data_IF_928216309655
#
_entry.id   IF_928216309655
#
_cell.length_a   1.000
_cell.length_b   1.000
_cell.length_c   1.000
_cell.angle_alpha   90.00
_cell.angle_beta   90.00
_cell.angle_gamma   90.00
#
_symmetry.space_group_name_H-M   'P 1'
#
loop_
_entity.id
_entity.type
_entity.pdbx_description
1 polymer ?
#
# COMPACT_ATOMS: atom_id res chain seq x y z
N UNK A 1 25.10 -18.27 -44.91
CA UNK A 1 25.19 -18.84 -43.52
C UNK A 1 24.60 -17.67 -42.55
N UNK A 2 25.28 -16.28 -42.63
CA UNK A 2 24.60 -15.00 -42.10
C UNK A 2 22.79 -15.77 -42.12
N UNK A 3 21.55 -15.66 -42.76
CA UNK A 3 20.27 -16.05 -42.64
C UNK A 3 20.34 -16.62 -41.91
N UNK A 4 21.32 -18.10 -41.51
CA UNK A 4 20.43 -18.94 -40.56
C UNK A 4 20.78 -18.42 -39.22
N UNK A 5 21.88 -17.73 -38.96
CA UNK A 5 22.29 -16.97 -38.00
C UNK A 5 21.29 -16.23 -37.26
N UNK A 6 20.48 -15.13 -38.12
CA UNK A 6 19.98 -14.53 -37.90
C UNK A 6 18.27 -14.56 -37.46
N UNK A 7 17.82 -16.29 -37.92
CA UNK A 7 16.52 -16.59 -37.64
C UNK A 7 17.00 -17.28 -36.34
N UNK A 8 17.90 -18.40 -35.72
CA UNK A 8 18.84 -18.57 -34.42
C UNK A 8 18.50 -17.78 -33.89
N UNK A 9 18.91 -15.89 -33.52
CA UNK A 9 18.90 -15.10 -32.46
C UNK A 9 17.49 -14.82 -32.60
N UNK A 10 16.50 -14.65 -33.34
CA UNK A 10 15.05 -13.92 -33.22
C UNK A 10 14.51 -15.48 -32.64
N UNK A 11 14.80 -16.60 -32.78
CA UNK A 11 14.47 -17.67 -32.11
C UNK A 11 14.13 -17.40 -30.69
N UNK A 12 15.68 -17.34 -30.49
CA UNK A 12 15.98 -17.20 -28.87
C UNK A 12 15.37 -16.03 -28.22
N UNK A 13 15.23 -14.77 -28.80
CA UNK A 13 14.53 -13.89 -28.41
C UNK A 13 13.47 -14.14 -28.11
N UNK A 14 12.76 -14.52 -28.63
CA UNK A 14 10.96 -15.52 -29.04
C UNK A 14 10.80 -16.24 -27.54
N UNK A 15 12.09 -17.11 -27.16
CA UNK A 15 12.11 -18.07 -26.32
C UNK A 15 12.52 -17.08 -24.84
N UNK A 16 13.33 -16.12 -25.18
CA UNK A 16 13.50 -15.48 -24.02
C UNK A 16 12.22 -14.34 -23.58
N UNK A 17 11.56 -14.15 -24.40
CA UNK A 17 9.86 -13.29 -24.04
C UNK A 17 9.09 -13.91 -23.38
N UNK A 18 8.94 -14.96 -23.84
CA UNK A 18 8.13 -16.25 -23.50
C UNK A 18 8.28 -16.85 -22.42
N UNK A 19 9.95 -17.20 -21.96
CA UNK A 19 9.96 -17.49 -20.32
C UNK A 19 9.99 -16.44 -19.32
N UNK A 20 9.96 -15.28 -19.66
CA UNK A 20 10.02 -13.62 -19.01
C UNK A 20 8.34 -13.50 -18.71
N UNK A 21 7.56 -13.86 -19.23
CA UNK A 21 6.17 -13.94 -19.52
C UNK A 21 5.49 -15.00 -18.68
N UNK A 22 6.14 -16.30 -18.98
CA UNK A 22 5.52 -17.39 -18.04
C UNK A 22 6.18 -16.91 -16.55
N UNK A 23 7.27 -16.62 -15.93
CA UNK A 23 7.91 -16.14 -14.81
C UNK A 23 6.90 -14.79 -14.44
N UNK A 24 6.37 -14.17 -14.73
CA UNK A 24 5.45 -13.26 -14.20
C UNK A 24 4.10 -13.21 -14.35
N UNK A 25 3.82 -14.80 -14.84
CA UNK A 25 2.07 -15.30 -14.52
C UNK A 25 2.67 -15.98 -13.36
N UNK A 26 3.40 -16.73 -12.79
CA UNK A 26 4.19 -17.49 -11.78
C UNK A 26 4.09 -16.71 -10.65
N UNK A 27 5.27 -15.87 -10.67
CA UNK A 27 5.26 -14.77 -9.69
C UNK A 27 3.98 -14.09 -9.12
N UNK A 28 2.72 -13.64 -10.37
CA UNK A 28 1.44 -13.20 -9.79
C UNK A 28 0.54 -13.79 -9.05
N UNK A 29 1.09 -15.30 -9.77
CA UNK A 29 0.15 -16.39 -8.87
C UNK A 29 0.60 -16.90 -7.58
N UNK A 30 1.54 -16.99 -7.34
CA UNK A 30 2.70 -16.89 -6.14
C UNK A 30 2.22 -15.62 -4.93
N UNK A 31 2.16 -14.74 -5.32
CA UNK A 31 1.73 -13.80 -4.52
C UNK A 31 0.05 -13.95 -4.47
N UNK A 32 -0.32 -14.28 -5.10
CA UNK A 32 -2.11 -14.06 -4.73
C UNK A 32 -2.21 -15.57 -4.04
N UNK A 33 -1.91 -16.82 -4.36
CA UNK A 33 -1.56 -17.76 -3.06
C UNK A 33 -1.21 -17.14 -1.78
N UNK A 34 -0.11 -16.84 -1.31
CA UNK A 34 0.38 -16.23 -0.23
C UNK A 34 -0.54 -15.21 0.65
N UNK A 35 -1.21 -14.83 -0.05
CA UNK A 35 -2.46 -14.04 0.23
C UNK A 35 -3.61 -14.62 1.55
N UNK A 36 -3.74 -15.74 1.49
CA UNK A 36 -5.05 -16.92 1.70
C UNK A 36 -4.59 -17.60 2.86
N UNK A 37 -3.57 -17.16 3.20
CA UNK A 37 -3.68 -17.60 5.03
C UNK A 37 -4.16 -16.55 6.14
N UNK A 38 -5.12 -17.36 6.48
CA UNK A 38 -5.38 -16.39 7.80
C UNK A 38 -4.74 -16.47 8.56
N UNK A 39 -4.22 -16.14 9.59
CA UNK A 39 -3.10 -15.74 10.33
C UNK A 39 -4.06 -16.10 11.69
N UNK A 40 -4.38 -17.34 12.51
CA UNK A 40 -5.40 -17.66 13.34
C UNK A 40 -4.27 -16.68 14.67
N UNK A 41 -5.14 -15.63 15.62
CA UNK A 41 -4.87 -15.56 16.29
C UNK A 41 -4.63 -15.78 17.61
N UNK A 42 -4.20 -17.07 18.44
CA UNK A 42 -4.57 -17.61 19.81
C UNK A 42 -4.78 -16.69 20.74
N UNK A 43 -5.14 -16.28 21.11
CA UNK A 43 -5.72 -15.65 23.02
C UNK A 43 -4.76 -16.07 23.64
N UNK A 44 -4.12 -15.84 24.34
CA UNK A 44 -3.12 -16.01 25.89
C UNK A 44 -3.30 -14.93 27.24
N UNK A 45 -3.94 -15.35 27.87
CA UNK A 45 -4.64 -14.96 29.51
C UNK A 45 -3.41 -13.67 29.94
N UNK A 46 -3.19 -12.99 30.49
CA UNK A 46 -2.58 -12.16 31.08
C UNK A 46 -3.51 -11.07 32.29
N UNK A 47 -3.65 -11.29 33.15
CA UNK A 47 -4.49 -10.67 34.20
C UNK A 47 -3.97 -10.03 35.56
N UNK A 48 -4.27 -8.43 35.61
CA UNK A 48 -4.12 -7.82 36.42
C UNK A 48 -3.89 -6.38 36.09
N UNK A 49 -4.28 -5.62 37.08
CA UNK A 49 -3.77 -3.84 37.54
C UNK A 49 -4.56 -2.60 37.08
N UNK A 50 -5.90 -2.90 37.82
CA UNK A 50 -6.16 -1.57 37.98
C UNK A 50 -5.86 0.12 37.02
N UNK A 51 -6.22 0.84 36.40
CA UNK A 51 -6.78 2.02 36.26
C UNK A 51 -7.96 2.17 35.61
N UNK A 52 -9.12 2.95 35.78
CA UNK A 52 -10.53 3.28 34.75
C UNK A 52 -10.04 4.38 34.64
N UNK A 53 -9.06 4.98 33.52
CA UNK A 53 -9.25 5.78 32.54
C UNK A 53 -10.67 5.60 31.28
N UNK A 54 -11.46 5.81 31.50
CA UNK A 54 -11.87 5.93 30.34
C UNK A 54 -11.31 6.67 29.21
N UNK A 55 -10.20 5.85 28.72
CA UNK A 55 -10.29 6.10 27.40
C UNK A 55 -10.95 5.02 26.31
N UNK A 56 -12.10 5.98 26.07
CA UNK A 56 -12.93 4.94 24.72
C UNK A 56 -11.48 4.75 23.37
N UNK A 57 -11.43 3.31 23.33
CA UNK A 57 -10.07 2.75 22.40
C UNK A 57 -10.53 4.05 21.67
N UNK A 58 -9.37 4.82 21.41
CA UNK A 58 -9.90 5.83 20.06
C UNK A 58 -9.70 4.71 18.81
N UNK A 59 -10.34 4.34 18.09
CA UNK A 59 -10.39 3.39 17.09
C UNK A 59 -9.87 4.67 16.15
N UNK A 60 -9.08 3.97 14.33
CA UNK A 60 -8.80 4.71 14.13
C UNK A 60 -10.00 4.73 12.82
N UNK A 61 -10.32 5.75 12.64
CA UNK A 61 -11.49 6.11 11.57
C UNK A 61 -10.44 5.66 10.10
N UNK A 62 -9.70 5.54 9.96
CA UNK A 62 -8.80 5.24 8.38
C UNK A 62 -7.53 4.11 9.22
N UNK A 63 -7.14 3.34 8.46
CA UNK A 63 -5.98 2.46 8.08
C UNK A 63 -5.72 2.54 7.22
N UNK A 64 -4.27 3.08 6.60
CA UNK A 64 -3.85 3.06 5.33
C UNK A 64 -2.75 2.65 4.93
N UNK A 65 -2.78 1.96 3.99
CA UNK A 65 -1.29 1.48 3.34
C UNK A 65 -0.97 2.58 2.27
N UNK A 66 0.38 3.15 2.27
CA UNK A 66 0.81 3.91 1.24
C UNK A 66 2.19 2.84 0.41
N UNK A 67 1.94 2.98 -1.07
CA UNK A 67 2.97 2.32 -1.98
C UNK A 67 4.13 3.43 -2.72
N UNK A 68 5.41 3.84 -1.59
CA UNK A 68 5.95 5.01 -2.42
C UNK A 68 7.26 4.69 -3.22
N UNK A 69 7.16 4.59 -4.50
CA UNK A 69 7.35 4.27 -5.53
C UNK A 69 8.85 4.30 -5.39
N UNK A 70 9.58 5.42 -5.20
CA UNK A 70 10.88 6.20 -4.67
C UNK A 70 11.77 5.34 -4.00
N UNK A 71 10.52 5.32 -2.64
CA UNK A 71 11.41 4.66 -1.62
C UNK A 71 11.13 2.83 -1.63
N UNK A 72 10.35 2.70 -2.62
CA UNK A 72 9.83 1.11 -3.10
C UNK A 72 9.74 0.76 -1.75
N UNK A 73 8.81 1.45 -1.14
CA UNK A 73 8.51 1.20 0.58
C UNK A 73 6.98 0.99 0.48
N UNK A 74 6.37 -0.01 1.20
CA UNK A 74 4.64 0.35 2.04
C UNK A 74 5.01 0.63 3.27
N UNK A 75 4.28 1.72 3.79
CA UNK A 75 3.67 2.34 5.01
C UNK A 75 2.74 2.19 5.11
N UNK A 76 2.43 1.50 6.37
CA UNK A 76 0.94 1.52 7.06
C UNK A 76 0.84 2.93 8.44
N UNK A 77 -0.13 2.95 7.86
CA UNK A 77 -0.90 4.11 9.09
C UNK A 77 -2.01 4.18 9.16
N UNK A 78 -2.32 4.22 10.69
CA UNK A 78 -3.92 4.44 11.57
C UNK A 78 -3.82 5.51 12.44
N UNK A 79 -5.00 5.91 11.93
CA UNK A 79 -5.44 7.26 12.54
C UNK A 79 -6.60 8.15 12.15
N UNK A 80 -6.13 9.42 12.30
CA UNK A 80 -7.81 10.29 11.72
C UNK A 80 -6.62 11.28 10.35
N UNK A 81 -7.85 11.45 9.91
CA UNK A 81 -7.52 12.69 8.61
C UNK A 81 -7.41 13.61 8.66
N UNK A 82 -7.20 14.88 9.72
CA UNK A 82 -6.73 15.93 9.65
C UNK A 82 -7.14 17.01 8.97
N UNK A 83 -6.31 17.12 7.47
CA UNK A 83 -6.30 18.25 6.81
C UNK A 83 -5.58 17.63 5.49
N UNK A 84 -5.95 18.00 4.45
CA UNK A 84 -5.47 18.08 2.91
C UNK A 84 -5.25 19.21 2.45
N UNK A 85 -4.53 19.35 1.84
CA UNK A 85 -3.76 20.93 1.61
C UNK A 85 -2.86 20.50 0.42
N UNK A 86 -3.08 21.37 -0.63
CA UNK A 86 -1.91 22.01 -1.66
C UNK A 86 -1.16 23.08 -1.87
N UNK A 87 -0.25 23.29 -2.00
CA UNK A 87 1.05 23.68 -2.05
C UNK A 87 2.05 23.38 -3.47
N UNK A 88 2.20 24.29 -3.90
CA UNK A 88 2.76 24.40 -5.83
C UNK A 88 3.17 23.19 -6.44
N UNK A 89 1.85 22.75 -6.24
CA UNK A 89 1.25 21.41 -7.36
C UNK A 89 1.71 19.91 -6.57
N UNK A 90 1.52 20.27 -5.33
CA UNK A 90 2.28 19.22 -4.54
C UNK A 90 0.45 19.19 -3.29
N UNK A 91 0.28 17.97 -3.27
CA UNK A 91 -0.73 17.52 -2.28
C UNK A 91 -0.32 17.00 -1.07
N UNK A 92 -0.86 17.48 -0.02
CA UNK A 92 0.02 17.06 1.24
C UNK A 92 -1.21 16.27 1.60
N UNK A 93 -1.25 15.24 2.76
CA UNK A 93 -2.05 14.65 3.87
C UNK A 93 -1.63 14.67 4.91
N UNK A 94 -2.13 15.34 5.85
CA UNK A 94 -1.70 15.46 7.25
C UNK A 94 -2.87 14.23 8.38
N UNK A 95 -1.75 13.46 8.73
CA UNK A 95 -2.61 11.98 9.71
C UNK A 95 -2.33 12.36 10.93
N UNK A 96 -3.63 12.16 11.86
CA UNK A 96 -2.98 12.43 13.36
C UNK A 96 -3.13 10.34 13.57
N UNK A 97 -2.02 10.16 13.75
CA UNK A 97 -1.30 8.48 13.71
C UNK A 97 -2.03 8.24 15.46
N UNK A 98 -2.47 7.30 15.60
CA UNK A 98 -3.11 6.30 16.79
C UNK A 98 -1.71 6.26 17.97
N UNK A 99 -1.87 6.36 18.81
CA UNK A 99 -0.71 6.68 19.77
C UNK A 99 0.55 7.94 19.42
N UNK A 100 0.34 8.67 18.56
CA UNK A 100 1.53 9.49 18.02
C UNK A 100 0.78 10.79 18.52
N UNK A 101 1.32 11.94 19.63
CA UNK A 101 -0.19 13.17 19.53
C UNK A 101 0.83 14.10 18.22
N UNK A 102 1.93 13.81 17.73
CA UNK A 102 2.22 14.85 16.37
C UNK A 102 1.01 14.48 15.31
N UNK A 103 0.89 14.80 14.56
CA UNK A 103 0.53 15.28 13.02
C UNK A 103 1.68 14.58 12.36
N UNK A 104 1.56 13.44 11.20
CA UNK A 104 2.49 13.26 10.11
C UNK A 104 1.85 13.48 8.98
N UNK A 105 2.43 14.32 7.79
CA UNK A 105 2.27 14.60 6.40
C UNK A 105 3.70 14.13 5.61
N UNK A 106 2.06 13.50 5.00
CA UNK A 106 2.65 12.41 3.45
C UNK A 106 2.47 13.49 2.23
N UNK A 107 3.44 13.34 1.24
CA UNK A 107 3.30 13.72 0.34
C UNK A 107 2.68 13.03 -0.85
N UNK A 108 1.53 13.37 -1.58
CA UNK A 108 0.79 12.63 -2.59
C UNK A 108 1.39 12.43 -3.64
N UNK A 109 2.39 12.94 -4.39
CA UNK A 109 3.00 12.96 -5.53
C UNK A 109 3.91 11.72 -5.61
N UNK A 110 4.17 10.93 -4.50
CA UNK A 110 4.98 10.27 -4.25
C UNK A 110 4.35 8.87 -3.99
N UNK A 111 3.21 8.81 -4.12
CA UNK A 111 2.07 7.72 -3.89
C UNK A 111 1.72 7.24 -4.89
N UNK A 112 1.86 5.64 -5.55
CA UNK A 112 1.29 5.23 -6.91
C UNK A 112 0.40 4.46 -6.17
N UNK A 113 -0.08 4.35 -5.24
CA UNK A 113 -1.24 3.42 -4.67
C UNK A 113 -1.54 3.85 -3.16
N UNK A 114 -3.03 3.79 -2.78
CA UNK A 114 -3.38 3.90 -1.47
C UNK A 114 -4.40 3.06 -1.12
N UNK A 115 -4.28 1.99 -0.11
CA UNK A 115 -5.46 0.92 0.43
C UNK A 115 -6.00 1.33 1.68
N UNK A 116 -7.35 1.40 2.12
CA UNK A 116 -7.68 1.44 2.95
C UNK A 116 -8.04 0.38 3.74
N UNK A 117 -7.47 -0.34 5.05
CA UNK A 117 -7.88 -1.27 4.92
C UNK A 117 -9.02 -1.47 6.02
N UNK A 118 -9.44 -0.68 6.03
CA UNK A 118 -11.10 -0.30 6.82
C UNK A 118 -12.18 -0.48 6.03
N UNK A 119 -12.03 0.17 4.90
CA UNK A 119 -13.39 0.19 3.85
C UNK A 119 -12.79 -1.15 2.65
N UNK A 120 -11.58 -1.24 2.94
CA UNK A 120 -11.50 -2.02 1.22
C UNK A 120 -11.11 -1.49 0.41
N UNK A 121 -11.17 -0.88 0.37
CA UNK A 121 -10.90 0.51 -1.11
C UNK A 121 -9.75 0.39 -1.57
N UNK A 122 -9.19 0.57 -2.67
CA UNK A 122 -8.05 0.55 -3.47
C UNK A 122 -7.57 1.32 -4.39
N UNK A 123 -7.00 2.86 -4.30
CA UNK A 123 -6.60 3.64 -5.31
C UNK A 123 -5.10 3.30 -5.79
N UNK A 124 -5.21 3.99 -7.59
CA UNK A 124 -3.99 3.38 -8.10
C UNK A 124 -3.56 4.45 -8.87
N UNK A 125 -4.20 5.28 -8.97
CA UNK A 125 -4.23 6.27 -9.75
C UNK A 125 -3.84 7.68 -9.09
N UNK A 126 -2.80 8.61 -9.32
CA UNK A 126 -1.99 9.70 -9.04
C UNK A 126 -2.91 10.63 -8.97
N UNK A 127 -3.70 10.87 -10.06
CA UNK A 127 -4.63 12.16 -10.03
C UNK A 127 -6.29 12.05 -9.62
N UNK A 128 -6.33 10.67 -8.93
CA UNK A 128 -8.22 10.18 -8.67
C UNK A 128 -6.92 9.98 -6.58
N UNK A 129 -5.88 9.92 -6.40
CA UNK A 129 -5.71 9.70 -4.92
C UNK A 129 -6.17 11.05 -3.83
N UNK A 130 -5.65 11.79 -4.95
CA UNK A 130 -5.87 13.53 -4.48
C UNK A 130 -7.50 13.29 -3.86
N UNK A 131 -8.89 13.50 -5.18
CA UNK A 131 -9.56 13.36 -4.71
C UNK A 131 -10.20 12.29 -3.90
N UNK A 132 -9.55 11.04 -3.62
CA UNK A 132 -9.83 10.09 -2.73
C UNK A 132 -9.84 10.35 -1.21
N UNK A 133 -8.80 11.47 -1.20
CA UNK A 133 -8.50 11.46 0.46
C UNK A 133 -9.27 12.95 0.82
N UNK A 134 -9.77 13.96 -0.29
CA UNK A 134 -10.44 14.93 -0.44
C UNK A 134 -12.17 14.78 0.27
N UNK A 135 -12.54 13.36 0.17
CA UNK A 135 -14.11 13.25 0.67
C UNK A 135 -14.00 12.50 1.98
N UNK A 136 -13.40 12.72 2.49
CA UNK A 136 -12.99 12.07 4.34
C UNK A 136 -12.78 13.93 4.72
N UNK A 137 -12.50 14.88 4.29
CA UNK A 137 -12.50 16.37 5.06
C UNK A 137 -14.25 16.91 5.52
#
# INVERSE_FOLDING_TARGET
MLKAIFWIAVFFFFISVLFYGIRFIFITLMNFANSSKPNQSTKLIGNKGSTLSNSESLKPDHEIQFFDPTLNKITTLSGHLEKCYEEHQQLWIKLITLGQNAPKTIKVNNISMVENLLTKERFSNENSIEQYFKRFL
#
